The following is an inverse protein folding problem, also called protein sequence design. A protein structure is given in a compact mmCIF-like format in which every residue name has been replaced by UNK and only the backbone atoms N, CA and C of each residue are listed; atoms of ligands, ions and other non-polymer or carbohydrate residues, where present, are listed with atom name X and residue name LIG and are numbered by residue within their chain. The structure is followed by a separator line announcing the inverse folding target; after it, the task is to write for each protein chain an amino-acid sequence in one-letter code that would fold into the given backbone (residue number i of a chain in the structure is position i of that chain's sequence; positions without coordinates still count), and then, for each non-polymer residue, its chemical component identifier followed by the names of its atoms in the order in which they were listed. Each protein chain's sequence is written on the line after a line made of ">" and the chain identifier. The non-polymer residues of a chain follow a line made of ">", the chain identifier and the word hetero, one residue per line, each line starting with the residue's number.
data_IF_258749384884
#
_entry.id   IF_258749384884
#
_cell.length_a   1.000
_cell.length_b   1.000
_cell.length_c   1.000
_cell.angle_alpha   90.00
_cell.angle_beta   90.00
_cell.angle_gamma   90.00
#
_symmetry.space_group_name_H-M   'P 1'
#
loop_
_entity.id
_entity.type
_entity.pdbx_description
1 polymer ?
#
# COMPACT_ATOMS: atom_id res chain seq x y z
N UNK A 1 -11.88 -6.38 -99.59
CA UNK A 1 -12.34 -7.46 -99.41
C UNK A 1 -13.59 -7.42 -98.33
N UNK A 2 -14.79 -6.98 -98.14
CA UNK A 2 -16.05 -7.74 -98.52
C UNK A 2 -16.39 -8.39 -97.60
N UNK A 3 -17.36 -8.31 -96.39
CA UNK A 3 -18.49 -7.29 -96.49
C UNK A 3 -19.35 -8.06 -95.28
N UNK A 4 -19.95 -7.40 -94.67
CA UNK A 4 -21.47 -7.15 -94.15
C UNK A 4 -21.89 -9.06 -93.34
N UNK A 5 -22.54 -8.51 -91.90
CA UNK A 5 -23.66 -9.39 -91.98
C UNK A 5 -24.00 -9.29 -90.49
N UNK A 6 -25.32 -8.35 -90.43
CA UNK A 6 -26.76 -9.00 -88.70
C UNK A 6 -27.30 -9.80 -89.28
N UNK A 7 -28.22 -10.78 -88.42
CA UNK A 7 -28.91 -9.55 -87.70
C UNK A 7 -29.80 -11.07 -86.63
N UNK A 8 -29.98 -10.10 -85.24
CA UNK A 8 -31.41 -10.32 -84.96
C UNK A 8 -31.82 -11.71 -84.31
N UNK A 9 -32.23 -11.79 -82.94
CA UNK A 9 -33.32 -11.90 -82.06
C UNK A 9 -33.54 -13.80 -81.88
N UNK A 10 -33.98 -13.96 -80.43
CA UNK A 10 -35.01 -14.13 -79.75
C UNK A 10 -34.52 -15.44 -78.98
N UNK A 11 -35.26 -14.74 -77.17
CA UNK A 11 -36.07 -15.82 -76.37
C UNK A 11 -35.68 -16.64 -75.23
N UNK A 12 -35.93 -16.67 -74.35
CA UNK A 12 -36.27 -17.46 -73.20
C UNK A 12 -35.50 -17.68 -71.74
N UNK A 13 -35.98 -16.73 -71.01
CA UNK A 13 -35.67 -16.87 -69.68
C UNK A 13 -36.82 -17.82 -69.05
N UNK A 14 -36.61 -18.68 -68.22
CA UNK A 14 -36.86 -19.40 -67.50
C UNK A 14 -36.78 -18.87 -65.76
N UNK A 15 -37.68 -19.11 -65.07
CA UNK A 15 -37.64 -18.48 -63.62
C UNK A 15 -36.94 -20.02 -62.98
N UNK A 16 -35.90 -18.98 -61.50
CA UNK A 16 -35.16 -20.15 -60.84
C UNK A 16 -36.26 -20.96 -60.00
N UNK A 17 -35.98 -22.15 -60.06
CA UNK A 17 -36.42 -23.01 -58.87
C UNK A 17 -36.04 -22.55 -57.54
N UNK A 18 -37.39 -22.27 -56.62
CA UNK A 18 -36.70 -22.35 -55.21
C UNK A 18 -36.55 -23.25 -54.16
N UNK A 19 -35.09 -23.19 -53.70
CA UNK A 19 -34.63 -24.37 -53.19
C UNK A 19 -34.88 -24.49 -51.45
N UNK A 20 -36.30 -25.01 -51.28
CA UNK A 20 -36.83 -24.96 -49.98
C UNK A 20 -35.43 -25.48 -48.72
N UNK A 21 -34.43 -25.15 -48.45
CA UNK A 21 -33.48 -25.83 -47.30
C UNK A 21 -34.03 -25.82 -45.88
N UNK A 22 -34.58 -26.62 -45.32
CA UNK A 22 -34.86 -27.70 -43.82
C UNK A 22 -33.47 -26.70 -43.30
N UNK A 23 -34.26 -25.86 -42.29
CA UNK A 23 -33.37 -25.48 -40.92
C UNK A 23 -33.59 -27.01 -40.07
N UNK A 24 -32.05 -27.53 -40.33
CA UNK A 24 -31.80 -28.16 -39.03
C UNK A 24 -32.24 -27.96 -37.86
N UNK A 25 -33.14 -28.33 -36.96
CA UNK A 25 -33.86 -27.90 -35.26
C UNK A 25 -32.42 -28.47 -34.71
N UNK A 26 -31.20 -29.00 -34.75
CA UNK A 26 -30.36 -28.98 -34.06
C UNK A 26 -29.54 -27.54 -33.26
N UNK A 27 -29.27 -27.62 -32.14
CA UNK A 27 -28.16 -26.80 -30.93
C UNK A 27 -29.02 -25.89 -30.56
N UNK A 28 -30.11 -25.16 -30.47
CA UNK A 28 -30.39 -24.27 -29.73
C UNK A 28 -30.97 -24.59 -28.47
N UNK A 29 -30.57 -26.25 -27.75
CA UNK A 29 -30.44 -26.42 -26.33
C UNK A 29 -29.35 -26.32 -26.49
N UNK A 30 -28.33 -26.70 -26.81
CA UNK A 30 -26.81 -26.76 -26.21
C UNK A 30 -26.36 -24.97 -26.26
N UNK A 31 -27.02 -24.20 -27.12
CA UNK A 31 -26.48 -22.82 -26.97
C UNK A 31 -26.88 -22.33 -25.39
N UNK A 32 -28.14 -22.63 -24.86
CA UNK A 32 -29.11 -22.12 -23.77
C UNK A 32 -28.34 -22.88 -22.63
N UNK A 33 -27.20 -23.96 -22.64
CA UNK A 33 -26.97 -25.32 -21.58
C UNK A 33 -25.99 -23.93 -21.34
N UNK A 34 -24.91 -23.69 -22.38
CA UNK A 34 -23.45 -22.82 -22.45
C UNK A 34 -23.96 -21.72 -21.90
N UNK A 35 -25.14 -21.03 -22.05
CA UNK A 35 -25.21 -19.79 -21.70
C UNK A 35 -25.78 -19.14 -20.23
N UNK A 36 -26.31 -20.32 -19.89
CA UNK A 36 -26.34 -20.65 -18.43
C UNK A 36 -25.51 -20.69 -17.23
N UNK A 37 -24.58 -21.90 -17.80
CA UNK A 37 -23.48 -22.46 -17.28
C UNK A 37 -22.72 -20.99 -17.23
N UNK A 38 -22.26 -20.32 -18.38
CA UNK A 38 -21.67 -18.78 -18.19
C UNK A 38 -22.20 -17.70 -17.41
N UNK A 39 -23.45 -17.90 -17.02
CA UNK A 39 -23.92 -16.67 -16.29
C UNK A 39 -24.10 -17.54 -15.17
N UNK A 40 -23.64 -18.54 -14.40
CA UNK A 40 -23.32 -19.10 -13.11
C UNK A 40 -22.31 -18.73 -12.95
N UNK A 41 -21.43 -19.40 -13.16
CA UNK A 41 -19.73 -18.47 -13.24
C UNK A 41 -19.63 -17.32 -13.19
N UNK A 42 -20.17 -16.44 -13.98
CA UNK A 42 -19.73 -14.97 -14.06
C UNK A 42 -21.11 -14.62 -12.67
N UNK A 43 -21.74 -14.96 -12.51
CA UNK A 43 -22.59 -14.78 -10.85
C UNK A 43 -21.68 -14.97 -9.73
N UNK A 44 -20.97 -16.22 -9.91
CA UNK A 44 -20.11 -16.92 -9.11
C UNK A 44 -18.96 -16.13 -9.01
N UNK A 45 -18.46 -15.40 -9.95
CA UNK A 45 -17.22 -14.39 -9.63
C UNK A 45 -17.48 -13.14 -9.28
N UNK A 46 -18.42 -13.01 -9.20
CA UNK A 46 -19.50 -11.20 -9.11
C UNK A 46 -19.66 -11.26 -7.65
N UNK A 47 -20.30 -12.34 -7.20
CA UNK A 47 -20.47 -12.53 -5.47
C UNK A 47 -19.15 -12.70 -4.70
N UNK A 48 -18.04 -13.58 -5.23
CA UNK A 48 -17.18 -14.22 -4.87
C UNK A 48 -16.23 -12.42 -4.64
N UNK A 49 -16.22 -12.04 -5.86
CA UNK A 49 -15.65 -10.43 -5.67
C UNK A 49 -16.36 -9.47 -4.89
N UNK A 50 -17.76 -9.57 -4.54
CA UNK A 50 -18.63 -8.61 -4.01
C UNK A 50 -18.87 -9.17 -2.32
N UNK A 51 -18.11 -10.21 -2.05
CA UNK A 51 -17.62 -10.67 -0.68
C UNK A 51 -16.77 -10.62 -0.25
N UNK A 52 -15.97 -10.61 -1.12
CA UNK A 52 -14.07 -10.27 -0.64
C UNK A 52 -13.86 -8.71 -0.77
N UNK A 53 -14.96 -7.77 -1.14
CA UNK A 53 -14.50 -6.71 -1.25
C UNK A 53 -15.01 -6.28 0.46
N UNK A 54 -15.87 -6.68 0.83
CA UNK A 54 -16.09 -6.42 2.56
C UNK A 54 -15.54 -7.38 3.53
N UNK A 55 -14.91 -8.18 3.06
CA UNK A 55 -13.87 -8.96 3.95
C UNK A 55 -12.76 -8.37 4.39
N UNK A 56 -12.18 -8.28 6.02
CA UNK A 56 -11.71 -7.40 6.51
C UNK A 56 -10.08 -8.19 6.05
N UNK A 57 -9.40 -7.22 6.09
CA UNK A 57 -8.11 -8.21 5.21
C UNK A 57 -7.16 -9.35 6.24
N UNK A 58 -6.79 -10.20 6.46
CA UNK A 58 -6.73 -11.19 7.33
C UNK A 58 -4.96 -11.34 6.56
N UNK A 59 -3.91 -11.89 7.35
CA UNK A 59 -2.59 -12.91 7.72
C UNK A 59 -2.66 -13.45 8.62
N UNK A 60 -2.27 -14.60 8.34
CA UNK A 60 -1.65 -15.78 8.94
C UNK A 60 -0.33 -15.41 9.59
N UNK A 61 0.30 -16.28 10.26
CA UNK A 61 1.51 -16.62 10.62
C UNK A 61 2.25 -16.97 10.11
N UNK A 62 1.86 -18.02 9.05
CA UNK A 62 2.66 -18.51 7.82
C UNK A 62 2.59 -17.90 7.24
N UNK A 63 1.78 -16.81 6.15
CA UNK A 63 2.29 -16.07 5.21
C UNK A 63 2.94 -14.46 5.59
N UNK A 64 3.09 -14.52 6.95
CA UNK A 64 3.80 -13.48 7.73
C UNK A 64 5.22 -14.11 7.41
N UNK A 65 5.58 -15.22 7.88
CA UNK A 65 6.71 -15.72 7.99
C UNK A 65 7.29 -15.88 6.74
N UNK A 66 6.48 -16.34 5.26
CA UNK A 66 6.94 -16.04 4.07
C UNK A 66 7.47 -14.97 3.57
N UNK A 67 6.28 -14.00 3.87
CA UNK A 67 6.73 -12.86 3.62
C UNK A 67 8.13 -12.37 4.02
N UNK A 68 8.53 -12.72 5.44
CA UNK A 68 9.75 -12.20 5.69
C UNK A 68 11.08 -12.79 4.83
N UNK A 69 10.68 -14.32 4.80
CA UNK A 69 11.88 -14.94 3.98
C UNK A 69 12.13 -14.34 2.72
N UNK A 70 11.25 -14.02 1.93
CA UNK A 70 11.08 -13.21 0.19
C UNK A 70 11.70 -11.88 0.45
N UNK A 71 11.91 -11.29 1.56
CA UNK A 71 12.77 -9.95 2.13
C UNK A 71 14.12 -10.13 2.94
N UNK A 72 14.36 -11.45 3.06
CA UNK A 72 15.94 -11.89 3.04
C UNK A 72 16.07 -12.10 4.77
N UNK A 73 14.44 -12.00 5.29
CA UNK A 73 14.64 -12.04 7.18
C UNK A 73 13.96 -13.56 7.25
N UNK A 74 14.89 -14.27 7.76
CA UNK A 74 14.56 -15.92 8.23
C UNK A 74 13.89 -15.90 9.73
N UNK A 75 12.75 -16.54 9.54
CA UNK A 75 12.52 -16.45 11.08
C UNK A 75 12.71 -18.04 11.90
N UNK A 76 13.17 -18.62 12.64
CA UNK A 76 13.71 -19.86 13.18
C UNK A 76 12.68 -20.24 14.35
N UNK A 77 11.42 -21.00 14.26
CA UNK A 77 10.63 -20.93 15.38
C UNK A 77 11.14 -21.57 16.70
N UNK A 78 10.54 -20.93 17.51
CA UNK A 78 11.60 -21.01 19.06
C UNK A 78 10.23 -21.16 20.35
N UNK A 79 10.17 -21.23 21.16
CA UNK A 79 9.84 -20.94 22.62
C UNK A 79 10.25 -19.71 23.47
N UNK A 80 9.61 -19.09 24.15
CA UNK A 80 9.73 -18.34 25.39
C UNK A 80 8.98 -18.57 26.51
N UNK A 81 9.20 -19.05 27.61
CA UNK A 81 8.13 -19.59 28.65
C UNK A 81 7.56 -18.22 29.25
N UNK A 82 8.30 -17.22 29.08
CA UNK A 82 8.25 -15.79 29.33
C UNK A 82 7.75 -14.82 28.84
N UNK A 83 7.01 -15.47 27.28
CA UNK A 83 6.23 -14.35 26.85
C UNK A 83 4.56 -14.52 26.99
N UNK A 84 4.11 -13.02 27.58
CA UNK A 84 3.14 -12.84 28.47
C UNK A 84 1.95 -12.91 26.88
N UNK A 85 0.79 -13.79 27.52
CA UNK A 85 -0.06 -13.55 26.42
C UNK A 85 -0.88 -12.29 26.72
N UNK A 86 -1.14 -11.81 25.30
CA UNK A 86 -2.36 -11.02 25.39
C UNK A 86 -3.47 -10.87 25.05
N UNK A 87 -4.54 -10.42 25.93
CA UNK A 87 -6.14 -10.42 25.68
C UNK A 87 -6.54 -12.14 25.06
N UNK A 88 -5.57 -13.02 25.59
CA UNK A 88 -6.47 -14.15 25.81
C UNK A 88 -5.26 -14.78 24.92
N UNK A 89 -4.65 -14.39 23.95
CA UNK A 89 -3.68 -14.82 22.96
C UNK A 89 -2.45 -14.96 22.87
N UNK A 90 -1.58 -16.18 22.72
CA UNK A 90 -0.36 -16.71 22.80
C UNK A 90 0.52 -15.79 21.51
N UNK A 91 1.43 -15.86 21.78
CA UNK A 91 2.25 -15.16 20.26
C UNK A 91 3.03 -16.94 19.64
N UNK A 92 3.23 -16.86 18.42
CA UNK A 92 4.23 -17.54 17.70
C UNK A 92 6.02 -16.56 18.11
N UNK A 93 6.54 -17.42 18.18
CA UNK A 93 7.83 -16.85 18.95
C UNK A 93 8.81 -17.21 17.77
N UNK A 94 9.91 -16.52 17.66
CA UNK A 94 10.58 -16.62 16.35
C UNK A 94 11.45 -16.06 16.88
N UNK A 95 13.34 -16.43 16.66
CA UNK A 95 14.34 -15.70 16.52
C UNK A 95 14.74 -15.52 14.71
N UNK A 96 15.08 -14.08 14.74
CA UNK A 96 15.35 -13.41 13.56
C UNK A 96 16.55 -13.77 13.07
N UNK A 97 17.08 -14.55 11.85
CA UNK A 97 18.46 -14.40 11.41
C UNK A 97 19.32 -15.09 12.32
N UNK A 98 19.25 -15.64 13.15
CA UNK A 98 20.09 -16.75 13.44
C UNK A 98 20.44 -15.99 14.96
N UNK A 99 19.79 -14.51 15.26
CA UNK A 99 20.23 -13.79 16.16
C UNK A 99 18.92 -14.43 18.05
N UNK A 100 19.68 -13.94 18.28
CA UNK A 100 18.71 -13.88 19.70
C UNK A 100 17.82 -13.10 19.69
N UNK A 101 17.56 -12.20 18.99
CA UNK A 101 16.34 -11.35 19.12
C UNK A 101 15.15 -12.01 18.31
N UNK A 102 14.44 -11.36 19.30
CA UNK A 102 12.77 -12.78 19.31
C UNK A 102 11.94 -11.58 18.35
N UNK A 103 11.07 -12.26 17.73
CA UNK A 103 9.94 -12.02 17.26
C UNK A 103 8.47 -12.53 17.86
N UNK A 104 8.14 -11.67 18.39
CA UNK A 104 6.56 -12.20 18.65
C UNK A 104 5.34 -12.07 17.76
N UNK A 105 4.42 -12.86 17.48
CA UNK A 105 3.97 -12.57 16.01
C UNK A 105 1.88 -13.17 17.07
N UNK A 106 1.46 -12.53 17.37
CA UNK A 106 0.20 -12.59 18.09
C UNK A 106 -0.81 -12.87 16.75
N UNK A 107 -1.65 -13.87 16.54
CA UNK A 107 -2.49 -13.82 15.73
C UNK A 107 -4.13 -13.72 16.65
N UNK A 108 -4.71 -12.74 15.82
CA UNK A 108 -6.50 -12.49 16.42
C UNK A 108 -6.97 -12.77 15.08
N UNK A 109 -8.36 -13.04 15.60
CA UNK A 109 -8.98 -13.19 14.76
C UNK A 109 -9.72 -11.71 14.02
N UNK A 110 -9.75 -10.31 14.40
CA UNK A 110 -9.76 -9.45 13.85
C UNK A 110 -8.98 -8.38 14.34
N UNK A 111 -9.22 -7.48 12.72
CA UNK A 111 -8.21 -6.05 13.51
C UNK A 111 -9.23 -5.25 14.49
N UNK A 112 -10.02 -5.57 14.94
CA UNK A 112 -10.50 -5.20 16.11
C UNK A 112 -10.14 -5.83 17.38
N UNK A 113 -10.09 -6.93 17.23
CA UNK A 113 -9.59 -7.87 18.31
C UNK A 113 -8.27 -7.45 18.99
N UNK A 114 -7.78 -7.52 17.70
CA UNK A 114 -5.78 -7.24 17.54
C UNK A 114 -5.64 -5.81 18.20
N UNK A 115 -6.57 -4.61 17.56
CA UNK A 115 -6.64 -3.51 18.19
C UNK A 115 -6.75 -2.65 19.85
N UNK A 116 -7.80 -3.78 20.34
CA UNK A 116 -8.52 -3.48 21.59
C UNK A 116 -7.60 -4.61 22.68
N UNK A 117 -6.70 -5.48 21.63
CA UNK A 117 -5.42 -6.08 22.38
C UNK A 117 -4.56 -5.00 22.62
N UNK A 118 -3.89 -4.70 21.84
CA UNK A 118 -2.89 -3.24 21.69
C UNK A 118 -3.49 -2.38 22.53
N UNK A 119 -4.81 -1.54 22.67
CA UNK A 119 -5.23 -0.69 23.90
C UNK A 119 -4.79 -1.00 25.18
N UNK A 120 -5.46 -2.86 25.46
CA UNK A 120 -5.35 -2.67 26.87
C UNK A 120 -3.87 -3.64 27.16
N UNK A 121 -2.98 -3.68 26.41
CA UNK A 121 -1.52 -3.59 26.41
C UNK A 121 -0.91 -2.62 27.07
N UNK A 122 -1.33 -1.16 26.39
CA UNK A 122 -1.16 0.20 26.33
C UNK A 122 -1.57 0.40 27.96
N UNK A 123 -2.74 0.53 28.14
CA UNK A 123 -2.78 0.19 29.70
C UNK A 123 -2.18 -0.18 30.53
N UNK A 124 -2.06 -1.84 30.85
CA UNK A 124 -1.38 -2.58 31.70
C UNK A 124 0.41 -2.16 31.83
N UNK A 125 0.72 -1.62 30.32
CA UNK A 125 1.94 -1.16 30.44
C UNK A 125 1.86 0.03 31.74
N UNK A 126 1.73 1.14 31.04
CA UNK A 126 1.19 2.80 32.10
C UNK A 126 1.55 2.14 33.31
N UNK A 127 1.15 1.24 33.59
CA UNK A 127 1.15 1.06 35.80
C UNK A 127 2.03 0.39 36.23
N UNK A 128 3.43 -0.27 35.24
CA UNK A 128 4.40 -0.57 35.42
C UNK A 128 5.64 0.38 35.64
N UNK A 129 6.01 1.23 36.65
CA UNK A 129 7.22 1.55 36.67
C UNK A 129 8.69 1.68 36.15
N UNK A 130 8.79 0.22 35.75
CA UNK A 130 9.74 -0.25 35.57
C UNK A 130 10.11 -0.65 33.57
N UNK A 131 9.68 0.78 32.52
CA UNK A 131 9.42 -0.15 31.49
C UNK A 131 11.08 -0.17 30.51
N UNK A 132 11.26 -1.13 30.19
CA UNK A 132 12.13 -1.47 29.04
C UNK A 132 11.73 -0.62 28.12
N UNK A 133 12.38 0.39 27.52
CA UNK A 133 11.86 1.20 25.91
C UNK A 133 11.64 0.42 24.98
N UNK A 134 11.90 -0.79 25.12
CA UNK A 134 12.52 -1.28 23.89
C UNK A 134 11.24 -2.64 23.25
N UNK A 135 10.27 -3.08 24.08
CA UNK A 135 8.85 -3.69 23.54
C UNK A 135 8.05 -2.58 22.44
N UNK A 136 8.28 -2.26 21.99
CA UNK A 136 7.44 -1.65 20.44
C UNK A 136 6.45 -2.55 19.77
N UNK A 137 5.31 -2.64 19.82
CA UNK A 137 4.42 -3.06 19.03
C UNK A 137 4.33 -2.48 17.65
N UNK A 138 4.10 -3.19 16.91
CA UNK A 138 4.08 -3.27 15.26
C UNK A 138 2.79 -3.85 14.80
N UNK A 139 1.91 -3.39 14.13
CA UNK A 139 0.68 -3.64 13.69
C UNK A 139 0.65 -4.22 12.02
N UNK A 140 -0.06 -5.47 11.76
CA UNK A 140 -0.27 -5.66 10.46
C UNK A 140 -1.57 -6.76 10.39
N UNK A 141 -2.23 -5.78 9.86
CA UNK A 141 -4.54 -6.78 9.41
C UNK A 141 -4.43 -6.90 10.60
N UNK A 142 -4.91 -7.95 11.22
CA UNK A 142 -5.33 -9.09 12.51
C UNK A 142 -4.16 -9.43 13.00
N UNK A 143 -2.74 -9.14 12.94
CA UNK A 143 -1.38 -9.21 13.71
C UNK A 143 -1.06 -8.15 14.46
N UNK A 144 -0.80 -8.50 15.61
CA UNK A 144 0.15 -7.52 16.42
C UNK A 144 1.34 -8.35 16.79
N UNK A 145 2.52 -7.62 16.65
CA UNK A 145 4.04 -7.99 16.28
C UNK A 145 5.03 -7.39 17.32
N UNK A 146 5.86 -7.88 17.90
CA UNK A 146 6.53 -7.80 19.29
C UNK A 146 8.07 -8.02 19.32
N UNK A 147 8.86 -7.33 18.88
CA UNK A 147 10.14 -7.08 19.81
C UNK A 147 10.42 -7.38 21.19
N UNK A 148 11.66 -8.74 21.46
CA UNK A 148 12.03 -8.42 22.96
C UNK A 148 13.81 -8.89 22.36
N UNK A 149 14.25 -7.38 22.54
CA UNK A 149 16.00 -7.97 22.52
C UNK A 149 16.48 -8.92 23.73
N UNK A 150 17.99 -8.82 23.45
CA UNK A 150 18.93 -9.92 24.01
C UNK A 150 19.18 -9.37 25.63
N UNK A 151 19.47 -8.46 25.84
CA UNK A 151 18.95 -7.52 26.75
C UNK A 151 19.46 -6.42 26.72
N UNK A 152 18.90 -5.12 27.47
CA UNK A 152 18.74 -3.66 27.20
C UNK A 152 19.48 -3.23 27.20
N UNK A 153 20.98 -3.66 28.09
CA UNK A 153 22.49 -3.12 28.05
C UNK A 153 23.45 -3.67 26.74
N UNK A 154 22.77 -4.03 25.99
CA UNK A 154 23.80 -4.51 24.66
C UNK A 154 23.26 -4.10 23.58
N UNK A 155 22.20 -3.34 23.06
CA UNK A 155 21.82 -3.33 21.94
C UNK A 155 23.21 -2.51 20.52
N UNK A 156 23.58 -3.28 19.72
CA UNK A 156 24.07 -3.03 18.78
C UNK A 156 23.39 -1.90 17.46
N UNK A 157 24.14 -1.00 16.38
CA UNK A 157 23.71 -0.80 15.45
C UNK A 157 23.27 -1.92 14.52
N UNK A 158 24.08 -3.12 14.55
CA UNK A 158 23.44 -4.51 13.53
C UNK A 158 21.95 -4.65 14.08
N UNK A 159 21.65 -4.50 15.56
CA UNK A 159 20.56 -5.26 16.10
C UNK A 159 19.59 -3.91 15.54
N UNK A 160 20.02 -2.33 15.39
CA UNK A 160 18.83 -1.49 15.27
C UNK A 160 18.47 -1.33 14.08
N UNK A 161 19.65 -1.94 13.14
CA UNK A 161 19.33 -1.82 11.69
C UNK A 161 18.72 -3.04 10.91
N UNK A 162 18.54 -4.31 11.84
CA UNK A 162 17.52 -5.07 11.45
C UNK A 162 16.09 -5.11 12.04
N UNK A 163 16.23 -4.22 13.15
CA UNK A 163 15.18 -4.00 13.90
C UNK A 163 14.28 -2.86 12.62
N UNK A 164 14.78 -1.91 12.38
CA UNK A 164 14.28 -1.07 11.36
C UNK A 164 14.00 -1.76 9.99
N UNK A 165 14.94 -2.75 9.61
CA UNK A 165 14.32 -3.63 8.51
C UNK A 165 13.14 -4.48 8.78
N UNK A 166 13.14 -4.86 10.11
CA UNK A 166 11.34 -5.56 10.23
C UNK A 166 10.41 -4.86 10.12
N UNK A 167 10.47 -3.61 11.39
CA UNK A 167 9.95 -2.67 10.60
C UNK A 167 8.98 -2.31 9.46
N UNK A 168 10.29 -2.01 8.24
CA UNK A 168 10.18 -1.65 6.93
C UNK A 168 9.12 -3.04 6.40
N UNK A 169 9.40 -4.09 6.68
CA UNK A 169 8.67 -5.29 5.72
C UNK A 169 7.20 -5.35 6.44
N UNK A 170 7.23 -4.93 7.85
CA UNK A 170 6.01 -4.91 8.55
C UNK A 170 4.82 -3.80 8.07
N UNK A 171 5.52 -2.60 7.68
CA UNK A 171 4.64 -1.19 7.23
C UNK A 171 5.05 -1.84 5.73
N UNK A 172 5.32 -1.62 4.83
CA UNK A 172 5.37 -2.23 3.68
C UNK A 172 4.90 -3.24 3.06
N UNK A 173 5.18 -4.54 3.60
CA UNK A 173 4.65 -5.77 2.98
C UNK A 173 3.64 -6.71 3.28
N UNK A 174 3.46 -6.53 4.84
CA UNK A 174 2.93 -7.29 5.79
C UNK A 174 1.34 -6.31 5.57
N UNK A 175 1.37 -4.94 5.79
CA UNK A 175 0.31 -4.14 5.11
C UNK A 175 -0.33 -3.56 3.75
N UNK A 176 0.52 -4.68 2.83
CA UNK A 176 0.45 -4.12 1.67
C UNK A 176 0.11 -2.84 1.30
N UNK A 177 1.37 -1.95 1.60
CA UNK A 177 1.33 -0.51 1.59
C UNK A 177 1.11 -0.07 0.20
N UNK A 178 0.45 1.08 0.05
CA UNK A 178 0.42 1.27 -1.13
C UNK A 178 1.58 2.71 -1.65
N UNK A 179 1.78 3.25 -2.22
CA UNK A 179 2.50 3.97 -2.51
C UNK A 179 2.04 5.46 -3.57
N UNK A 180 2.04 6.65 -2.97
CA UNK A 180 1.70 8.21 -4.36
C UNK A 180 3.18 9.17 -4.23
N UNK A 181 3.45 9.10 -5.48
CA UNK A 181 4.50 9.96 -5.70
C UNK A 181 3.96 11.56 -6.28
N UNK A 182 4.13 12.78 -5.50
CA UNK A 182 4.02 14.17 -6.26
C UNK A 182 5.10 15.08 -6.26
N UNK A 183 5.22 15.22 -7.40
CA UNK A 183 6.31 16.24 -7.91
C UNK A 183 5.15 18.12 -8.51
N UNK A 184 6.43 18.69 -8.38
CA UNK A 184 5.92 20.09 -8.23
C UNK A 184 7.42 20.98 -8.65
N UNK A 185 7.34 22.30 -10.05
CA UNK A 185 8.42 22.87 -9.92
C UNK A 185 7.84 24.45 -9.80
N UNK A 186 9.11 25.23 -9.69
CA UNK A 186 9.10 26.79 -9.82
C UNK A 186 10.58 27.02 -10.25
N UNK A 187 10.43 28.17 -10.85
CA UNK A 187 11.48 28.79 -11.65
C UNK A 187 13.22 28.07 -11.06
N UNK A 188 13.03 27.96 -9.56
CA UNK A 188 14.43 27.98 -9.06
C UNK A 188 14.20 26.46 -8.34
N UNK A 189 13.26 25.77 -8.03
CA UNK A 189 12.85 24.37 -6.89
C UNK A 189 12.03 23.78 -7.91
N UNK A 190 12.24 22.47 -7.58
CA UNK A 190 11.73 20.87 -8.00
C UNK A 190 11.44 20.43 -6.13
N UNK A 191 10.08 20.17 -6.10
CA UNK A 191 9.69 19.27 -4.77
C UNK A 191 8.73 17.83 -5.42
N UNK A 192 9.69 17.02 -4.56
CA UNK A 192 9.55 15.23 -4.34
C UNK A 192 8.73 15.18 -3.56
N UNK A 193 7.38 14.83 -3.06
CA UNK A 193 7.38 14.13 -1.92
C UNK A 193 6.61 12.35 -2.23
N UNK A 194 7.31 11.33 -1.39
CA UNK A 194 6.41 10.12 -1.49
C UNK A 194 5.42 9.97 -0.38
N UNK A 195 4.77 9.23 -0.44
CA UNK A 195 3.43 9.15 0.70
C UNK A 195 3.16 7.49 0.10
N UNK A 196 3.92 7.08 1.35
CA UNK A 196 4.10 4.86 1.61
C UNK A 196 2.45 5.46 3.12
N UNK A 197 1.35 4.26 2.85
CA UNK A 197 0.27 4.53 3.63
C UNK A 197 -0.10 2.33 3.35
N UNK A 198 -1.24 2.57 4.35
CA UNK A 198 -1.77 1.52 4.42
C UNK A 198 -3.48 1.70 5.08
N UNK A 199 -4.56 1.25 4.65
CA UNK A 199 -5.88 1.58 4.80
C UNK A 199 -6.86 0.90 4.94
N UNK A 200 -7.14 0.03 6.32
CA UNK A 200 -8.15 -1.72 5.74
C UNK A 200 -9.18 -0.76 6.98
N UNK A 201 -10.48 -1.39 6.51
CA UNK A 201 -11.55 -0.77 7.12
C UNK A 201 -11.92 -2.15 7.64
N UNK A 202 -12.49 -2.71 8.68
CA UNK A 202 -13.17 -3.21 9.12
C UNK A 202 -14.43 -2.90 10.02
N UNK A 203 -15.35 -4.17 10.41
CA UNK A 203 -16.47 -4.03 10.93
C UNK A 203 -15.67 -4.10 12.75
N UNK A 204 -16.71 -3.21 13.55
CA UNK A 204 -16.64 -3.34 15.08
C UNK A 204 -17.52 -4.28 15.79
N UNK A 205 -17.56 -4.52 16.86
CA UNK A 205 -18.53 -5.31 17.27
C UNK A 205 -19.74 -4.84 17.25
N UNK A 206 -20.07 -3.80 17.60
CA UNK A 206 -21.42 -2.89 17.19
C UNK A 206 -21.53 -2.75 15.79
N UNK A 207 -20.88 -3.20 14.85
CA UNK A 207 -21.10 -3.45 13.51
C UNK A 207 -20.80 -1.27 12.78
N UNK A 208 -20.31 -0.98 13.23
CA UNK A 208 -19.72 0.25 13.27
C UNK A 208 -18.21 0.20 12.12
N UNK A 209 -17.98 0.95 11.11
CA UNK A 209 -17.08 0.76 10.20
C UNK A 209 -15.84 1.47 11.09
N UNK A 210 -15.10 0.51 11.26
CA UNK A 210 -13.40 1.04 11.60
C UNK A 210 -12.60 0.93 10.82
N UNK A 211 -11.33 1.90 10.79
CA UNK A 211 -10.45 2.11 10.17
C UNK A 211 -9.31 2.12 10.83
N UNK A 212 -8.09 0.97 10.24
CA UNK A 212 -6.96 0.74 10.41
C UNK A 212 -6.18 1.60 9.68
N UNK A 213 -5.27 2.44 9.80
CA UNK A 213 -4.57 2.83 9.10
C UNK A 213 -3.38 3.43 9.20
N UNK A 214 -2.40 4.23 8.59
CA UNK A 214 -0.65 4.66 8.98
C UNK A 214 -0.23 4.90 7.79
N UNK A 215 0.22 6.24 7.65
CA UNK A 215 1.24 6.73 6.58
C UNK A 215 2.38 7.33 6.84
N UNK A 216 3.34 7.30 6.27
CA UNK A 216 4.67 8.72 5.93
C UNK A 216 4.63 8.89 4.53
N UNK A 217 4.71 10.00 4.59
CA UNK A 217 5.59 10.87 4.00
C UNK A 217 6.86 11.51 3.91
N UNK A 218 7.69 11.65 2.99
CA UNK A 218 8.49 12.32 2.93
C UNK A 218 8.95 13.21 1.60
N UNK A 219 9.65 13.95 1.95
CA UNK A 219 9.29 15.59 1.00
C UNK A 219 11.26 15.86 0.87
N UNK A 220 11.47 16.17 -0.05
CA UNK A 220 12.68 16.71 -0.87
C UNK A 220 12.44 17.88 -1.58
N UNK A 221 13.17 19.06 -1.32
CA UNK A 221 13.31 20.08 -2.30
C UNK A 221 14.48 20.05 -3.08
N UNK A 222 14.76 20.50 -3.97
CA UNK A 222 16.16 20.56 -5.17
C UNK A 222 15.96 21.65 -5.90
N UNK A 223 17.11 22.54 -5.46
CA UNK A 223 17.59 23.55 -5.95
C UNK A 223 17.93 23.27 -7.61
N UNK A 224 17.43 24.38 -8.50
CA UNK A 224 17.47 23.60 -10.08
C UNK A 224 18.64 24.64 -10.52
N UNK A 225 18.92 25.71 -10.15
CA UNK A 225 20.05 26.53 -10.59
C UNK A 225 21.42 26.17 -10.28
N UNK A 226 22.54 26.20 -11.06
CA UNK A 226 23.91 25.89 -11.16
C UNK A 226 24.62 26.07 -9.81
N UNK A 227 24.04 27.39 -9.41
CA UNK A 227 25.32 27.89 -8.30
C UNK A 227 24.44 27.24 -6.99
N UNK A 228 24.11 26.11 -6.35
CA UNK A 228 23.92 25.56 -5.28
C UNK A 228 24.58 26.14 -4.07
N UNK A 229 25.84 26.84 -4.11
CA UNK A 229 26.38 27.01 -2.64
C UNK A 229 26.45 28.58 -2.97
N UNK A 230 25.67 29.01 -3.26
CA UNK A 230 25.48 30.07 -2.94
C UNK A 230 23.82 30.42 -2.52
N UNK A 231 23.12 29.47 -2.31
CA UNK A 231 21.40 29.40 -1.54
C UNK A 231 21.87 29.66 -0.10
N UNK A 232 22.53 28.79 0.21
CA UNK A 232 23.08 28.52 1.75
C UNK A 232 21.66 27.76 2.45
N UNK A 233 21.40 28.32 3.45
CA UNK A 233 20.24 27.44 4.05
C UNK A 233 18.94 27.98 3.82
N UNK A 234 17.87 27.04 3.54
CA UNK A 234 16.45 27.62 3.52
C UNK A 234 15.54 27.47 4.36
N UNK A 235 14.54 28.24 4.21
CA UNK A 235 13.29 28.44 5.20
C UNK A 235 12.41 27.60 4.10
N UNK A 236 10.82 26.53 4.36
CA UNK A 236 10.27 25.87 3.52
C UNK A 236 8.99 25.96 4.14
N UNK A 237 7.96 25.46 4.16
CA UNK A 237 6.36 25.47 4.38
C UNK A 237 5.94 24.53 3.24
N UNK A 238 5.26 23.43 3.54
CA UNK A 238 4.72 22.75 2.79
C UNK A 238 2.75 22.36 3.45
N UNK A 239 1.91 22.55 2.81
CA UNK A 239 0.68 22.66 3.08
C UNK A 239 0.08 21.92 1.61
N UNK A 240 -0.98 20.67 2.71
CA UNK A 240 -1.88 20.23 1.94
C UNK A 240 -3.50 19.91 2.86
N UNK A 241 -4.18 20.51 2.25
CA UNK A 241 -5.84 20.75 2.77
C UNK A 241 -5.53 21.73 4.58
N UNK A 242 -5.80 20.74 5.68
CA UNK A 242 -5.85 21.60 6.90
C UNK A 242 -4.25 21.20 7.32
N UNK A 243 -3.51 20.23 7.18
CA UNK A 243 -2.18 20.03 7.42
C UNK A 243 -1.24 21.16 7.05
N UNK A 244 -0.51 21.36 7.89
CA UNK A 244 1.02 21.99 7.17
C UNK A 244 2.20 21.83 8.41
N UNK A 245 3.28 21.88 7.36
CA UNK A 245 4.64 21.53 7.93
C UNK A 245 5.60 22.80 7.42
N UNK A 246 6.90 22.86 8.36
CA UNK A 246 7.26 24.08 7.48
C UNK A 246 9.19 23.76 8.77
N UNK A 247 9.75 24.45 7.64
CA UNK A 247 11.35 24.17 9.08
C UNK A 247 12.46 25.27 8.21
N UNK A 248 13.01 25.91 8.75
CA UNK A 248 13.87 26.82 9.09
C UNK A 248 15.43 26.19 8.87
N UNK A 249 16.30 26.84 8.36
CA UNK A 249 17.69 26.42 8.63
C UNK A 249 17.85 25.01 8.07
N UNK A 250 17.35 24.90 7.17
CA UNK A 250 16.99 23.34 6.30
C UNK A 250 18.53 23.72 5.42
N UNK A 251 19.41 22.98 5.41
CA UNK A 251 20.94 23.17 4.52
C UNK A 251 20.39 22.07 3.53
N UNK A 252 21.58 22.97 2.12
CA UNK A 252 21.29 21.83 0.85
C UNK A 252 22.53 20.89 0.78
N UNK A 253 22.48 19.52 0.59
CA UNK A 253 23.70 18.97 -0.16
C UNK A 253 24.57 19.84 -1.19
N UNK A 254 25.48 18.77 -1.44
CA UNK A 254 26.18 19.25 -2.60
C UNK A 254 25.20 19.16 -4.13
N UNK A 255 23.85 18.23 -4.33
CA UNK A 255 23.51 18.19 -5.58
C UNK A 255 22.44 19.26 -5.60
N UNK A 256 22.44 20.24 -4.44
CA UNK A 256 21.19 20.59 -4.51
C UNK A 256 20.25 20.26 -3.79
N UNK A 257 19.96 19.88 -2.92
CA UNK A 257 18.89 18.75 -2.45
C UNK A 257 18.88 19.11 -0.69
N UNK A 258 17.71 19.53 -0.40
CA UNK A 258 17.41 19.99 1.02
C UNK A 258 16.19 18.33 1.55
N UNK A 259 16.33 18.15 2.36
CA UNK A 259 15.04 16.71 2.95
C UNK A 259 14.65 17.50 3.80
N UNK A 260 13.76 17.53 3.91
CA UNK A 260 12.65 17.96 4.27
C UNK A 260 11.93 17.00 5.76
N UNK A 261 12.33 16.06 6.11
CA UNK A 261 12.07 15.20 7.15
C UNK A 261 11.28 14.06 6.74
N UNK A 262 10.19 13.32 7.43
CA UNK A 262 9.51 12.75 7.35
C UNK A 262 8.44 12.84 8.69
N UNK A 263 7.11 12.61 8.00
CA UNK A 263 6.16 12.87 8.97
C UNK A 263 5.30 11.25 8.89
N UNK A 264 4.70 11.05 9.77
CA UNK A 264 3.95 9.55 9.95
C UNK A 264 2.92 9.72 11.18
N UNK A 265 1.90 9.02 10.92
CA UNK A 265 0.50 8.92 11.45
C UNK A 265 -0.06 7.98 11.48
N UNK A 266 -1.53 8.35 11.91
CA UNK A 266 -2.65 8.02 11.72
C UNK A 266 -3.56 9.07 11.31
N UNK A 267 -4.66 8.50 10.48
CA UNK A 267 -5.64 9.86 10.09
C UNK A 267 -5.29 10.49 9.09
N UNK A 268 -5.76 11.72 8.95
CA UNK A 268 -5.90 12.31 6.90
C UNK A 268 -4.35 12.09 6.27
N UNK A 269 -4.24 11.56 5.48
CA UNK A 269 -2.98 11.34 4.41
C UNK A 269 -3.52 12.21 3.26
N UNK A 270 -2.35 12.76 2.98
CA UNK A 270 -2.48 13.20 1.14
C UNK A 270 -2.92 11.92 0.16
N UNK A 271 -3.93 12.38 -0.58
CA UNK A 271 -5.04 11.43 -1.84
C UNK A 271 -4.24 11.46 -3.05
N UNK A 272 -4.05 11.51 -3.92
CA UNK A 272 -3.97 11.17 -5.41
C UNK A 272 -4.61 12.40 -5.56
N UNK A 273 -5.75 12.98 -5.46
CA UNK A 273 -6.45 14.00 -5.91
C UNK A 273 -6.00 15.69 -5.23
N UNK A 274 -5.37 15.37 -4.15
CA UNK A 274 -4.69 16.59 -3.64
C UNK A 274 -3.19 17.07 -4.28
N UNK A 275 -3.39 18.65 -3.96
CA UNK A 275 -2.38 19.23 -4.29
C UNK A 275 -1.52 19.79 -2.93
N UNK A 276 -0.09 19.58 -2.94
CA UNK A 276 0.85 20.11 -2.10
C UNK A 276 1.85 21.36 -2.26
N UNK A 277 0.89 22.35 -1.70
CA UNK A 277 1.77 23.58 -2.10
C UNK A 277 3.29 24.13 -1.26
N UNK A 278 3.99 24.14 -1.89
CA UNK A 278 5.07 24.63 -1.52
C UNK A 278 5.79 25.77 -1.62
N UNK A 279 6.10 26.28 -0.36
CA UNK A 279 6.89 27.56 -0.27
C UNK A 279 7.98 27.87 0.06
N UNK A 280 8.94 28.44 -0.57
CA UNK A 280 10.82 28.12 0.10
C UNK A 280 10.90 29.57 0.05
N UNK A 281 11.75 30.11 0.45
CA UNK A 281 12.49 30.96 1.18
C UNK A 281 14.04 30.84 1.50
N UNK A 282 15.04 32.04 0.86
CA UNK A 282 16.68 31.46 1.12
C UNK A 282 17.09 32.93 0.34
N UNK A 283 18.05 33.44 0.42
CA UNK A 283 18.80 34.46 0.44
C UNK A 283 17.53 36.04 0.45
N UNK A 284 16.20 35.89 0.83
CA UNK A 284 15.70 37.22 1.01
C UNK A 284 14.63 36.89 -0.62
N UNK A 285 14.72 35.50 -1.44
CA UNK A 285 13.81 35.31 -2.50
C UNK A 285 12.55 34.17 -1.82
N UNK A 286 11.40 33.95 -2.33
CA UNK A 286 10.48 33.51 -2.59
C UNK A 286 9.40 33.12 -3.22
N UNK A 287 9.80 31.47 -3.34
CA UNK A 287 8.95 30.65 -4.43
C UNK A 287 7.67 30.17 -3.64
N UNK A 288 6.28 30.33 -4.72
CA UNK A 288 5.67 29.43 -4.22
C UNK A 288 5.13 28.51 -5.63
N UNK A 289 4.60 27.26 -4.98
CA UNK A 289 4.56 26.17 -6.27
C UNK A 289 3.54 25.21 -5.80
N UNK A 290 3.28 24.30 -6.95
CA UNK A 290 2.39 23.34 -6.45
C UNK A 290 2.57 21.99 -6.96
N UNK A 291 2.74 20.52 -6.20
CA UNK A 291 2.90 19.93 -6.88
C UNK A 291 1.84 18.86 -7.06
N UNK A 292 1.60 17.59 -7.83
CA UNK A 292 0.46 17.17 -7.95
C UNK A 292 0.98 15.74 -7.89
N UNK A 293 0.33 14.54 -8.01
CA UNK A 293 0.21 13.01 -7.94
C UNK A 293 0.56 13.08 -9.21
N UNK A 294 1.56 12.34 -9.37
CA UNK A 294 2.72 11.90 -10.65
C UNK A 294 2.12 10.11 -10.99
N UNK A 295 1.70 8.98 -10.00
CA UNK A 295 1.29 7.82 -10.08
C UNK A 295 -0.25 7.69 -9.55
N UNK A 296 -0.89 6.84 -10.79
CA UNK A 296 -1.76 6.59 -10.47
C UNK A 296 -2.01 4.65 -11.46
#
# INVERSE_FOLDING_TARGET
>A
MDLNNKPANTGGELPPQEKTGRKNPFNRWKWITALVVLVIIAAGIVYYYSENRNAEPRLSVRQAVKIFAQEGIYLTKTSDPEAAEINGVKPAVYFINDTEIKLMIYPYDSIAERKAAADLWRIQRRDKENHSYWEEFYQAKNLLLAFKPIDDAGITLEDLRLTAQVEDIIFEKLNDTQELGFTGYSDNWEAETTVKYYEHFYAEEDGTLGCDNYYTASSLLKYLGDDVESVGEISYTMQYRASKASGTGVPLNRDGIAALGSLGGTGSRPRADDELHFTVQWNGQEESFTAHCVNE
#
